data_IF_217130824228
#
_entry.id   IF_217130824228
#
_cell.length_a   1.000
_cell.length_b   1.000
_cell.length_c   1.000
_cell.angle_alpha   90.00
_cell.angle_beta   90.00
_cell.angle_gamma   90.00
#
_symmetry.space_group_name_H-M   'P 1'
#
loop_
_entity.id
_entity.type
_entity.pdbx_description
1 polymer ?
#
# COMPACT_ATOMS: atom_id res chain seq x y z
N UNK A 1 -8.80 6.08 2.65
CA UNK A 1 -7.63 6.24 2.64
C UNK A 1 -7.38 6.00 3.99
N UNK A 2 -7.30 4.69 4.95
CA UNK A 2 -7.41 4.52 6.31
C UNK A 2 -5.41 4.38 6.32
N UNK A 3 -4.97 5.64 7.52
CA UNK A 3 -3.54 5.89 7.89
C UNK A 3 -3.18 5.09 9.42
N UNK A 4 -4.13 4.04 9.68
CA UNK A 4 -3.66 3.80 10.99
C UNK A 4 -3.59 1.88 10.91
N UNK A 5 -2.89 1.48 10.02
CA UNK A 5 -2.66 0.08 9.40
C UNK A 5 -1.53 -0.85 10.20
N UNK A 6 -0.96 -0.76 10.73
CA UNK A 6 -0.15 -1.85 10.99
C UNK A 6 0.36 -1.26 12.42
N UNK A 7 1.44 -2.29 13.27
CA UNK A 7 2.39 -1.85 14.52
C UNK A 7 3.21 -0.85 14.39
N UNK A 8 3.42 0.04 13.34
CA UNK A 8 4.03 1.68 13.66
C UNK A 8 3.40 2.86 13.86
N UNK A 9 2.02 2.33 14.44
CA UNK A 9 1.14 3.66 14.63
C UNK A 9 1.60 3.86 16.24
N UNK A 10 1.87 2.92 17.19
CA UNK A 10 3.10 3.46 18.20
C UNK A 10 2.04 3.15 19.20
N UNK A 11 1.82 4.26 20.09
CA UNK A 11 1.47 4.37 21.17
C UNK A 11 -0.15 4.32 21.43
N UNK A 12 -0.62 4.53 20.61
CA UNK A 12 -2.20 4.30 20.40
C UNK A 12 -2.66 3.37 20.61
N UNK A 13 -1.88 2.04 20.76
CA UNK A 13 -2.78 0.75 21.30
C UNK A 13 -3.16 -0.24 20.37
N UNK A 14 -3.93 -1.52 20.63
CA UNK A 14 -4.03 -2.45 19.87
C UNK A 14 -5.46 -2.19 19.25
N UNK A 15 -6.40 -1.19 19.58
CA UNK A 15 -7.35 -0.36 18.83
C UNK A 15 -7.46 -0.04 17.51
N UNK A 16 -5.88 0.49 17.44
CA UNK A 16 -5.59 1.50 16.01
C UNK A 16 -4.48 0.65 15.51
N UNK A 17 -4.34 -0.53 15.86
CA UNK A 17 -3.51 -1.71 15.03
C UNK A 17 -4.47 -2.26 13.86
N UNK A 18 -4.63 -2.41 12.79
CA UNK A 18 -5.84 -3.20 12.05
C UNK A 18 -4.58 -3.56 11.38
N UNK A 19 -4.64 -5.18 12.27
CA UNK A 19 -3.31 -6.32 11.35
C UNK A 19 -4.26 -7.24 10.61
N UNK A 20 -5.75 -7.23 10.61
CA UNK A 20 -6.69 -7.81 9.92
C UNK A 20 -7.15 -7.18 8.38
N UNK A 21 -7.02 -6.13 8.39
CA UNK A 21 -7.35 -5.11 7.11
C UNK A 21 -7.57 -5.77 5.76
N UNK A 22 -6.02 -6.32 5.36
CA UNK A 22 -5.57 -6.92 4.69
C UNK A 22 -6.34 -7.74 4.06
N UNK A 23 -6.50 -9.09 4.89
CA UNK A 23 -7.81 -10.38 4.99
C UNK A 23 -8.73 -9.73 4.85
N UNK A 24 -9.35 -9.26 5.53
CA UNK A 24 -10.83 -8.45 5.08
C UNK A 24 -11.16 -7.62 3.89
N UNK A 25 -10.05 -6.55 3.38
CA UNK A 25 -10.81 -6.26 2.38
C UNK A 25 -10.11 -6.97 0.81
N UNK A 26 -9.89 -8.08 1.47
CA UNK A 26 -9.50 -9.45 0.14
C UNK A 26 -10.35 -9.78 -0.04
N UNK A 27 -11.20 -10.31 0.93
CA UNK A 27 -12.23 -11.31 0.82
C UNK A 27 -13.92 -10.21 0.00
N UNK A 28 -13.49 -9.16 -0.26
CA UNK A 28 -14.56 -8.13 -0.87
C UNK A 28 -14.88 -8.52 -1.92
N UNK A 29 -15.80 -8.87 -3.04
CA UNK A 29 -15.60 -8.92 -4.46
C UNK A 29 -15.29 -7.75 -5.28
N UNK A 30 -14.57 -8.05 -6.25
CA UNK A 30 -13.78 -6.82 -6.93
C UNK A 30 -13.21 -5.69 -6.25
N UNK A 31 -12.86 -5.87 -4.85
CA UNK A 31 -11.61 -4.66 -4.31
C UNK A 31 -10.38 -5.30 -4.33
N UNK A 32 -10.16 -3.96 -4.88
CA UNK A 32 -8.26 -3.94 -5.48
C UNK A 32 -7.71 -3.44 -4.20
N UNK A 33 -6.89 -4.43 -4.00
CA UNK A 33 -5.51 -3.94 -2.38
C UNK A 33 -4.67 -3.55 -2.88
N UNK A 34 -3.50 -2.55 -2.44
CA UNK A 34 -2.67 -1.94 -2.57
C UNK A 34 -1.77 -1.14 -1.55
N UNK A 35 -0.47 -1.96 -1.38
CA UNK A 35 0.22 -1.73 -0.24
C UNK A 35 1.99 -0.95 -0.64
N UNK A 36 1.35 0.45 -1.58
CA UNK A 36 2.79 0.89 -1.72
C UNK A 36 4.33 0.95 -0.62
N UNK A 37 5.20 1.03 -1.04
CA UNK A 37 6.64 0.54 -0.22
C UNK A 37 6.86 2.06 0.32
N UNK A 38 6.38 3.15 -0.29
CA UNK A 38 7.05 4.64 -0.29
C UNK A 38 6.47 5.74 -1.16
N UNK A 39 6.87 6.88 -0.86
CA UNK A 39 6.39 7.89 -1.21
C UNK A 39 6.16 8.02 -2.68
N UNK A 40 6.82 7.67 -3.61
CA UNK A 40 6.73 7.60 -4.94
C UNK A 40 5.93 6.69 -5.55
N UNK A 41 5.62 5.78 -4.76
CA UNK A 41 4.91 4.27 -5.54
C UNK A 41 3.30 5.36 -5.09
N UNK A 42 3.49 5.43 -3.98
CA UNK A 42 2.46 5.93 -2.89
C UNK A 42 1.51 7.12 -4.14
N UNK A 43 2.35 8.09 -4.79
CA UNK A 43 1.77 8.99 -5.85
C UNK A 43 1.07 8.32 -6.93
N UNK A 44 1.71 7.32 -7.50
CA UNK A 44 1.78 6.83 -8.53
C UNK A 44 0.51 5.92 -8.73
N UNK A 45 0.13 4.90 -7.38
CA UNK A 45 -0.42 4.04 -6.99
C UNK A 45 -2.07 5.00 -6.54
N UNK A 46 -1.86 6.36 -6.06
CA UNK A 46 -3.12 7.27 -5.90
C UNK A 46 -3.68 7.97 -6.97
N UNK A 47 -2.25 8.26 -8.47
CA UNK A 47 -2.98 8.58 -9.72
C UNK A 47 -4.13 7.89 -10.57
N UNK A 48 -3.29 6.29 -10.58
CA UNK A 48 -3.74 5.27 -11.03
C UNK A 48 -4.98 5.00 -10.52
N UNK A 49 -5.45 4.91 -9.13
CA UNK A 49 -6.68 4.67 -8.05
C UNK A 49 -8.27 5.81 -8.32
N UNK A 50 -7.27 7.18 -8.79
CA UNK A 50 -8.57 7.88 -9.58
C UNK A 50 -8.50 7.75 -10.39
N UNK A 51 -8.37 7.06 -11.79
CA UNK A 51 -8.65 6.75 -13.22
C UNK A 51 -9.23 5.17 -13.16
N UNK A 52 -8.99 4.62 -11.90
CA UNK A 52 -9.53 3.14 -12.18
C UNK A 52 -11.03 3.34 -11.90
N UNK A 53 -11.74 2.63 -12.43
CA UNK A 53 -13.25 2.01 -12.36
C UNK A 53 -13.10 0.55 -11.00
N UNK A 54 -13.42 1.03 -10.19
CA UNK A 54 -13.44 -0.60 -8.88
C UNK A 54 -13.04 0.32 -7.66
N UNK A 55 -13.59 -0.30 -6.54
CA UNK A 55 -13.12 -0.08 -5.27
C UNK A 55 -11.88 -0.21 -5.28
N UNK A 56 -10.95 0.57 -4.89
CA UNK A 56 -9.75 0.51 -4.65
C UNK A 56 -9.57 0.56 -2.86
N UNK A 57 -8.64 -0.16 -2.13
CA UNK A 57 -7.96 0.20 -1.27
C UNK A 57 -6.40 0.32 -0.84
N UNK A 58 -6.05 1.47 -0.71
CA UNK A 58 -4.96 1.39 -0.73
C UNK A 58 -4.51 1.87 0.91
N UNK A 59 -3.57 0.97 1.61
CA UNK A 59 -3.13 0.78 2.69
C UNK A 59 -2.03 1.96 3.09
N UNK A 60 -1.86 2.90 3.87
CA UNK A 60 -1.16 3.49 4.61
C UNK A 60 -0.49 3.49 5.45
N UNK A 61 1.23 3.45 5.74
CA UNK A 61 1.66 3.83 6.97
C UNK A 61 1.75 4.92 7.52
N UNK A 62 1.71 5.23 8.94
CA UNK A 62 2.10 6.48 9.30
C UNK A 62 3.80 6.89 9.70
N UNK A 63 4.33 6.22 9.68
CA UNK A 63 5.75 6.55 9.90
C UNK A 63 6.45 6.82 8.55
N UNK A 64 7.55 7.99 8.35
CA UNK A 64 8.15 8.02 7.17
C UNK A 64 9.18 6.74 6.92
N UNK A 65 9.49 6.64 5.76
CA UNK A 65 9.80 5.50 5.42
C UNK A 65 11.12 5.85 4.58
N UNK A 66 12.01 5.08 4.22
CA UNK A 66 13.19 5.20 2.88
C UNK A 66 12.44 5.08 1.77
N UNK A 67 13.00 5.83 0.71
CA UNK A 67 12.73 5.25 -0.79
C UNK A 67 13.37 4.35 -0.89
N UNK A 68 12.32 3.45 -1.65
CA UNK A 68 13.14 2.05 -1.98
C UNK A 68 12.98 1.66 -3.69
N UNK A 69 11.92 3.05 -4.18
CA UNK A 69 11.67 2.65 -5.68
C UNK A 69 12.90 2.95 -6.37
N UNK A 70 13.48 2.46 -7.18
CA UNK A 70 14.66 3.02 -8.54
C UNK A 70 14.13 4.13 -9.58
N UNK A 71 15.29 4.89 -9.84
CA UNK A 71 15.13 5.64 -10.94
C UNK A 71 14.07 4.89 -12.41
N UNK A 72 12.90 5.17 -12.74
CA UNK A 72 12.04 4.99 -13.79
C UNK A 72 11.22 3.70 -13.06
N UNK A 73 11.19 3.84 -12.10
CA UNK A 73 9.70 3.18 -11.79
C UNK A 73 8.60 3.42 -12.42
N UNK A 74 7.74 2.81 -12.67
CA UNK A 74 5.91 2.51 -13.16
C UNK A 74 5.41 1.94 -12.51
N UNK A 75 4.39 1.99 -12.08
CA UNK A 75 3.18 1.42 -10.80
C UNK A 75 2.53 -0.01 -12.28
N UNK A 76 2.55 -0.51 -12.05
CA UNK A 76 1.77 -1.52 -12.80
C UNK A 76 0.51 -2.15 -11.77
N UNK A 77 -0.54 -2.29 -12.03
CA UNK A 77 -1.30 -3.25 -11.32
C UNK A 77 -1.39 -4.52 -11.41
N UNK A 78 -1.02 -5.11 -10.50
CA UNK A 78 -0.83 -6.48 -10.69
C UNK A 78 0.60 -7.50 -10.55
N UNK A 79 1.11 -6.30 -10.94
CA UNK A 79 2.77 -6.68 -11.02
C UNK A 79 3.53 -6.30 -10.26
N UNK A 80 4.39 -7.08 -9.76
CA UNK A 80 5.57 -7.05 -8.71
C UNK A 80 6.76 -6.64 -9.46
N UNK A 81 7.52 -5.94 -8.73
CA UNK A 81 9.08 -4.90 -9.20
C UNK A 81 10.39 -6.35 -8.29
N UNK A 82 11.06 -6.78 -9.37
CA UNK A 82 12.04 -6.86 -8.82
C UNK A 82 12.84 -5.70 -8.22
N UNK A 83 13.64 -5.75 -7.09
CA UNK A 83 14.52 -4.98 -6.34
C UNK A 83 16.11 -5.00 -6.52
N UNK A 84 16.14 -6.48 -6.06
CA UNK A 84 17.46 -7.10 -6.43
C UNK A 84 17.51 -8.33 -6.88
N UNK A 85 18.40 -8.45 -7.74
CA UNK A 85 18.45 -10.05 -8.29
C UNK A 85 19.62 -10.91 -7.39
N UNK A 86 18.73 -12.22 -6.93
CA UNK A 86 19.23 -13.31 -6.34
C UNK A 86 20.40 -13.40 -7.24
N UNK A 87 21.61 -13.94 -6.70
CA UNK A 87 22.82 -14.35 -6.57
C UNK A 87 23.04 -16.17 -6.06
#
# INVERSE_FOLDING_TARGET
MFNHDEITVGEDGATHQSLEDISCMRTLPNMTVVVPADERETEAVIEWAASYNGPVYVRLGRAGVDDVTTEGYSFVPGKSTILVDGS
#
